data_IF_995350159843
#
_entry.id   IF_995350159843
#
_cell.length_a   1.000
_cell.length_b   1.000
_cell.length_c   1.000
_cell.angle_alpha   90.00
_cell.angle_beta   90.00
_cell.angle_gamma   90.00
#
_symmetry.space_group_name_H-M   'P 1'
#
loop_
_entity.id
_entity.type
_entity.pdbx_description
1 polymer ?
#
# COMPACT_ATOMS: atom_id res chain seq x y z
N UNK A 1 23.36 0.81 14.78
CA UNK A 1 22.92 -0.69 15.56
C UNK A 1 22.88 -2.02 14.88
N UNK A 2 22.18 -2.17 14.11
CA UNK A 2 21.64 -3.34 12.86
C UNK A 2 22.79 -3.60 12.40
N UNK A 3 23.46 -2.64 11.49
CA UNK A 3 24.45 -2.66 10.67
C UNK A 3 25.86 -3.42 11.04
N UNK A 4 25.78 -2.46 12.53
CA UNK A 4 26.86 -3.22 13.48
C UNK A 4 27.24 -4.68 13.99
N UNK A 5 25.73 -5.24 13.85
CA UNK A 5 25.83 -6.00 14.70
C UNK A 5 25.90 -7.22 13.57
N UNK A 6 26.27 -6.65 12.17
CA UNK A 6 26.42 -7.80 10.77
C UNK A 6 25.25 -8.37 10.53
N UNK A 7 23.85 -7.73 10.59
CA UNK A 7 22.57 -8.04 10.09
C UNK A 7 22.89 -8.24 8.55
N UNK A 8 23.19 -7.09 8.29
CA UNK A 8 22.83 -6.74 6.89
C UNK A 8 23.61 -7.69 5.99
N UNK A 9 24.19 -8.59 6.35
CA UNK A 9 25.44 -9.90 6.04
C UNK A 9 25.00 -11.10 6.50
N UNK A 10 24.23 -11.39 7.44
CA UNK A 10 24.34 -12.46 7.84
C UNK A 10 24.17 -14.03 6.38
N UNK A 11 23.99 -13.64 5.32
CA UNK A 11 23.88 -14.79 4.56
C UNK A 11 25.09 -14.42 3.78
N UNK A 12 26.18 -13.52 4.06
CA UNK A 12 27.29 -13.41 2.71
C UNK A 12 28.56 -14.63 2.98
N UNK A 13 28.76 -14.80 1.94
CA UNK A 13 29.95 -15.89 1.88
C UNK A 13 31.24 -15.74 2.65
N UNK A 14 31.22 -14.68 2.87
CA UNK A 14 32.91 -14.07 4.07
C UNK A 14 31.96 -14.24 5.26
N UNK A 15 31.17 -14.19 5.84
CA UNK A 15 31.10 -15.49 6.99
C UNK A 15 30.32 -16.18 7.32
N UNK A 16 30.28 -16.84 6.06
CA UNK A 16 30.25 -18.43 6.33
C UNK A 16 31.51 -19.12 5.86
N UNK A 17 32.48 -18.19 5.75
CA UNK A 17 34.47 -18.65 5.31
C UNK A 17 34.74 -18.03 6.34
N UNK A 18 34.82 -17.38 7.61
CA UNK A 18 35.65 -16.63 8.42
C UNK A 18 35.44 -17.87 9.53
N UNK A 19 37.00 -17.41 10.56
CA UNK A 19 36.72 -18.15 11.80
C UNK A 19 36.46 -17.09 12.61
N UNK A 20 34.94 -16.56 12.53
CA UNK A 20 34.53 -15.84 13.58
C UNK A 20 33.48 -16.45 14.33
N UNK A 21 33.17 -16.38 15.46
CA UNK A 21 31.73 -17.35 15.92
C UNK A 21 30.71 -17.07 15.35
N UNK A 22 30.15 -17.87 14.02
CA UNK A 22 29.08 -17.27 13.01
C UNK A 22 28.13 -17.48 13.83
N UNK A 23 26.89 -16.49 13.72
CA UNK A 23 25.30 -16.90 13.68
C UNK A 23 25.39 -18.65 13.93
N UNK A 24 24.45 -18.99 14.90
CA UNK A 24 23.77 -20.08 14.67
C UNK A 24 22.50 -19.91 14.03
N UNK A 25 21.96 -21.65 13.51
CA UNK A 25 21.04 -21.32 12.67
C UNK A 25 19.06 -20.32 13.16
N UNK A 26 19.62 -20.22 14.40
CA UNK A 26 18.52 -19.35 15.51
C UNK A 26 19.01 -18.29 14.91
N UNK A 27 19.99 -18.03 15.31
CA UNK A 27 20.67 -16.60 15.74
C UNK A 27 20.27 -16.08 14.07
N UNK A 28 20.57 -16.50 12.99
CA UNK A 28 20.61 -16.15 11.72
C UNK A 28 19.26 -16.16 11.00
N UNK A 29 18.40 -16.94 12.02
CA UNK A 29 16.35 -16.76 11.41
C UNK A 29 16.30 -15.77 12.14
N UNK A 30 16.80 -15.59 13.09
CA UNK A 30 16.09 -14.27 14.04
C UNK A 30 16.76 -12.85 13.36
N UNK A 31 18.22 -12.48 13.02
CA UNK A 31 18.74 -11.70 12.59
C UNK A 31 17.77 -11.24 11.38
N UNK A 32 18.03 -12.65 10.22
CA UNK A 32 16.94 -12.11 8.85
C UNK A 32 15.50 -11.26 9.63
N UNK A 33 14.59 -11.97 10.24
CA UNK A 33 13.25 -10.91 10.85
C UNK A 33 13.55 -9.86 11.40
N UNK A 34 15.00 -9.68 12.20
CA UNK A 34 14.29 -7.92 12.55
C UNK A 34 15.26 -7.40 10.69
N UNK A 35 16.25 -8.08 9.99
CA UNK A 35 16.56 -7.26 9.02
C UNK A 35 15.45 -6.57 7.84
N UNK A 36 14.86 -7.33 7.86
CA UNK A 36 13.93 -7.53 6.97
C UNK A 36 12.85 -7.27 7.17
N UNK A 37 12.33 -6.61 8.90
CA UNK A 37 11.45 -5.67 9.60
C UNK A 37 12.37 -4.15 9.60
N UNK A 38 13.56 -4.38 9.11
CA UNK A 38 13.80 -2.71 8.96
C UNK A 38 13.76 -2.42 7.42
N UNK A 39 14.37 -3.21 6.77
CA UNK A 39 13.68 -2.95 5.28
C UNK A 39 12.21 -2.60 5.05
N UNK A 40 11.75 -3.63 5.04
CA UNK A 40 10.08 -3.27 4.80
C UNK A 40 9.71 -1.91 5.67
N UNK A 41 9.97 -1.60 6.84
CA UNK A 41 9.83 -0.71 7.16
C UNK A 41 10.27 0.45 7.06
N UNK A 42 11.49 0.61 6.92
CA UNK A 42 11.99 1.75 5.53
C UNK A 42 11.31 1.97 4.14
N UNK A 43 11.12 1.10 3.54
CA UNK A 43 10.26 0.82 2.40
C UNK A 43 9.57 2.03 2.67
N UNK A 44 7.96 0.91 3.15
CA UNK A 44 7.14 1.11 3.73
C UNK A 44 6.58 2.76 4.06
N UNK A 45 7.45 3.21 5.01
CA UNK A 45 7.68 4.90 5.73
C UNK A 45 8.19 5.85 4.65
N UNK A 46 9.03 5.35 3.94
CA UNK A 46 9.55 6.01 2.77
C UNK A 46 8.44 6.54 1.96
N UNK A 47 7.68 5.91 1.00
CA UNK A 47 6.41 5.73 0.33
C UNK A 47 5.22 6.05 0.81
N UNK A 48 4.66 6.34 2.42
CA UNK A 48 4.05 7.00 3.09
C UNK A 48 4.25 9.03 3.23
N UNK A 49 5.57 8.79 2.90
CA UNK A 49 5.89 10.23 2.78
C UNK A 49 5.84 11.44 1.48
N UNK A 50 4.86 11.18 1.29
CA UNK A 50 4.50 12.42 -0.18
C UNK A 50 4.38 11.67 -1.20
N UNK A 51 3.79 12.45 -2.27
CA UNK A 51 3.83 12.38 -3.76
C UNK A 51 5.29 13.01 -3.98
N UNK A 52 6.33 13.08 -3.83
CA UNK A 52 7.90 13.91 -3.76
C UNK A 52 9.25 12.94 -3.96
N UNK A 53 8.65 11.61 -3.66
CA UNK A 53 9.94 10.88 -3.85
C UNK A 53 10.43 10.80 -2.23
N UNK A 54 9.53 9.57 -1.83
CA UNK A 54 10.44 9.40 -0.25
C UNK A 54 11.53 8.43 -0.61
N UNK A 55 12.74 9.27 0.03
CA UNK A 55 13.72 7.93 0.35
C UNK A 55 13.82 7.18 0.75
N UNK A 56 14.28 5.86 1.06
CA UNK A 56 14.11 4.87 1.50
C UNK A 56 15.86 4.78 2.24
N UNK A 57 16.38 4.16 2.46
CA UNK A 57 17.83 4.26 3.18
C UNK A 57 18.09 2.76 3.31
N UNK A 58 17.77 1.75 3.05
CA UNK A 58 18.48 0.73 3.11
C UNK A 58 17.92 -0.15 1.25
N UNK A 59 18.97 -0.45 0.89
CA UNK A 59 19.49 -0.34 -0.75
C UNK A 59 19.17 -2.12 -0.44
N UNK A 60 18.71 -2.88 -1.39
CA UNK A 60 18.82 -4.23 -1.33
C UNK A 60 20.42 -4.44 -1.90
N UNK A 61 20.95 -4.00 -2.83
CA UNK A 61 22.69 -4.32 -3.12
C UNK A 61 23.05 -4.04 -1.86
N UNK A 62 22.88 -3.67 -0.98
CA UNK A 62 23.68 -3.46 0.17
C UNK A 62 23.49 -4.30 1.20
N UNK A 63 23.05 -5.85 0.99
CA UNK A 63 22.26 -6.24 1.87
C UNK A 63 22.77 -8.10 0.96
N UNK A 64 23.23 -9.00 2.30
CA UNK A 64 23.26 -10.42 2.09
C UNK A 64 22.76 -11.09 2.55
N UNK A 65 21.31 -11.10 2.48
CA UNK A 65 20.18 -11.39 3.54
C UNK A 65 19.16 -12.35 3.05
N UNK A 66 19.09 -14.16 3.26
CA UNK A 66 17.61 -14.65 2.91
C UNK A 66 16.57 -14.11 3.60
N UNK A 67 15.75 -14.10 3.05
CA UNK A 67 13.79 -14.35 3.37
C UNK A 67 14.24 -15.08 4.75
N UNK A 68 13.02 -14.64 5.27
CA UNK A 68 13.16 -15.68 6.71
C UNK A 68 11.91 -16.71 6.02
N UNK A 69 12.04 -17.85 7.15
CA UNK A 69 11.13 -19.20 6.63
C UNK A 69 9.75 -18.28 7.07
N UNK A 70 8.81 -19.42 6.74
CA UNK A 70 7.22 -19.85 7.26
C UNK A 70 7.61 -20.90 8.54
N UNK A 71 7.91 -20.45 9.37
CA UNK A 71 7.68 -21.33 10.80
C UNK A 71 7.28 -20.26 12.43
N UNK A 72 6.82 -21.29 12.87
CA UNK A 72 6.79 -20.78 13.93
C UNK A 72 7.73 -20.46 15.05
N UNK A 73 7.76 -19.73 15.91
CA UNK A 73 8.68 -19.75 16.99
C UNK A 73 9.51 -20.73 17.78
N UNK A 74 7.96 -21.22 18.42
CA UNK A 74 7.47 -22.71 18.49
C UNK A 74 8.95 -23.27 18.30
N UNK A 75 8.94 -23.74 16.88
CA UNK A 75 9.52 -24.61 16.43
C UNK A 75 10.99 -24.14 16.04
N UNK A 76 11.52 -22.65 16.50
CA UNK A 76 12.87 -22.39 16.08
C UNK A 76 13.83 -22.83 17.20
N UNK A 77 14.36 -24.24 17.22
CA UNK A 77 14.94 -25.17 18.09
C UNK A 77 16.76 -24.54 18.02
N UNK A 78 17.56 -24.14 18.82
CA UNK A 78 18.64 -23.84 18.71
C UNK A 78 19.61 -25.59 18.41
N UNK A 79 20.31 -25.09 17.60
CA UNK A 79 21.08 -26.60 16.66
C UNK A 79 20.25 -27.09 15.95
N UNK A 80 18.78 -27.22 15.98
CA UNK A 80 18.52 -27.93 14.70
C UNK A 80 17.92 -27.53 13.54
N UNK A 81 17.67 -27.96 12.28
CA UNK A 81 17.53 -27.36 11.18
C UNK A 81 15.93 -26.01 10.80
N UNK A 82 16.30 -25.40 11.02
CA UNK A 82 15.08 -24.26 10.53
C UNK A 82 14.19 -24.72 9.30
N UNK A 83 13.18 -25.50 9.11
CA UNK A 83 12.79 -26.03 7.98
C UNK A 83 11.04 -24.78 7.95
N UNK A 84 10.99 -24.15 6.90
CA UNK A 84 9.90 -23.10 6.50
C UNK A 84 8.54 -24.58 6.51
N UNK A 85 7.97 -24.29 6.58
CA UNK A 85 6.46 -24.78 6.49
C UNK A 85 5.97 -24.32 4.71
N UNK A 86 5.06 -24.95 3.89
CA UNK A 86 4.47 -24.33 3.04
C UNK A 86 3.63 -23.34 2.88
N UNK A 87 3.73 -22.25 1.82
CA UNK A 87 3.26 -20.64 2.14
C UNK A 87 1.27 -20.77 2.51
N UNK A 88 0.94 -22.03 2.09
CA UNK A 88 -0.58 -21.73 2.52
C UNK A 88 -0.54 -22.48 3.32
N UNK A 89 0.29 -22.42 4.25
CA UNK A 89 0.02 -22.74 5.99
C UNK A 89 0.28 -21.81 6.91
N UNK A 90 -0.67 -21.51 7.48
CA UNK A 90 -0.56 -20.62 8.69
C UNK A 90 0.62 -20.55 9.70
N UNK A 91 1.29 -19.58 10.33
CA UNK A 91 2.07 -19.69 11.13
C UNK A 91 2.41 -18.43 11.54
N UNK A 92 2.80 -17.99 12.30
CA UNK A 92 3.77 -16.73 13.60
C UNK A 92 4.38 -15.57 11.92
N UNK A 93 4.21 -16.27 11.46
CA UNK A 93 5.65 -15.61 10.10
C UNK A 93 4.58 -15.39 9.00
N UNK A 94 3.23 -15.80 8.45
CA UNK A 94 2.50 -15.85 7.13
C UNK A 94 2.47 -13.90 6.67
N UNK A 95 2.21 -13.31 8.28
CA UNK A 95 1.59 -11.58 7.59
C UNK A 95 3.35 -11.14 7.42
N UNK A 96 4.26 -11.74 8.28
CA UNK A 96 5.48 -10.94 7.91
C UNK A 96 6.02 -11.24 6.03
N UNK A 97 5.96 -12.54 6.12
CA UNK A 97 6.19 -12.63 4.51
C UNK A 97 5.62 -12.29 3.69
N UNK A 98 4.25 -11.70 3.74
CA UNK A 98 3.60 -10.86 2.90
C UNK A 98 3.56 -9.49 2.81
N UNK A 99 4.11 -9.00 3.71
CA UNK A 99 4.75 -7.54 4.55
C UNK A 99 5.65 -7.96 3.31
N UNK A 100 6.94 -8.64 3.83
CA UNK A 100 8.04 -8.39 2.56
C UNK A 100 7.57 -8.28 1.47
N UNK A 101 6.92 -9.05 0.72
CA UNK A 101 5.79 -9.49 -0.80
C UNK A 101 5.56 -7.54 -1.20
N UNK A 102 4.85 -7.38 -0.15
CA UNK A 102 3.79 -5.70 -0.33
C UNK A 102 5.25 -4.76 -0.59
N UNK A 103 6.15 -4.87 0.82
CA UNK A 103 7.36 -3.89 0.73
C UNK A 103 7.90 -3.67 -0.80
N UNK A 104 8.20 -4.89 -1.07
CA UNK A 104 9.31 -4.77 -2.47
C UNK A 104 8.21 -4.10 -3.38
N UNK A 105 7.14 -4.53 -3.87
CA UNK A 105 6.22 -3.87 -4.93
C UNK A 105 6.79 -2.48 -5.01
N UNK A 106 6.30 -1.87 -3.40
CA UNK A 106 6.07 -0.57 -2.85
C UNK A 106 7.86 0.38 -3.43
N UNK A 107 9.00 -0.27 -2.79
CA UNK A 107 10.24 0.15 -3.04
C UNK A 107 10.60 0.21 -4.55
N UNK A 108 9.98 -0.97 -5.26
CA UNK A 108 10.51 -1.13 -6.78
C UNK A 108 9.21 0.09 -7.54
N UNK A 109 8.17 0.47 -7.16
CA UNK A 109 7.32 1.96 -7.43
C UNK A 109 7.95 2.81 -7.01
N UNK A 110 9.21 3.50 -6.17
CA UNK A 110 9.76 4.34 -5.58
C UNK A 110 11.07 4.80 -6.50
N UNK A 111 11.57 3.51 -7.01
CA UNK A 111 12.64 3.68 -7.70
C UNK A 111 12.36 4.47 -9.10
N UNK A 112 11.15 2.97 -9.82
CA UNK A 112 10.58 4.01 -10.94
C UNK A 112 9.90 5.43 -11.20
N UNK A 113 9.49 5.88 -9.86
CA UNK A 113 9.03 7.46 -9.58
C UNK A 113 10.07 8.54 -9.80
N UNK A 114 11.03 7.89 -9.10
CA UNK A 114 12.01 8.62 -8.76
C UNK A 114 13.04 9.66 -10.35
N UNK A 115 12.87 7.85 -10.95
CA UNK A 115 13.47 7.83 -12.51
C UNK A 115 12.30 9.06 -13.28
N UNK A 116 10.92 9.14 -13.12
CA UNK A 116 9.68 9.65 -13.58
C UNK A 116 10.06 11.06 -13.32
N UNK A 117 10.41 11.93 -11.95
CA UNK A 117 10.12 12.87 -11.57
C UNK A 117 11.28 13.97 -12.07
N UNK A 118 11.91 12.73 -13.18
CA UNK A 118 13.28 13.61 -14.41
C UNK A 118 12.05 14.46 -15.59
N UNK A 119 10.86 13.90 -15.58
CA UNK A 119 10.14 14.58 -16.73
C UNK A 119 8.26 14.62 -15.82
N UNK A 120 8.35 15.72 -15.34
CA UNK A 120 7.37 15.87 -14.32
C UNK A 120 5.48 16.33 -15.19
N UNK A 121 5.62 16.46 -16.18
CA UNK A 121 4.76 16.17 -17.07
C UNK A 121 3.63 14.97 -16.87
N UNK A 122 4.26 14.35 -16.74
CA UNK A 122 3.84 12.86 -16.79
C UNK A 122 4.24 11.97 -15.21
N UNK A 123 4.38 11.80 -14.00
CA UNK A 123 3.55 10.63 -12.82
C UNK A 123 2.96 10.32 -13.31
N UNK A 124 3.61 9.28 -14.28
CA UNK A 124 2.79 8.84 -15.43
C UNK A 124 1.10 7.90 -14.53
N UNK A 125 0.25 8.37 -15.38
CA UNK A 125 -0.81 7.17 -15.20
C UNK A 125 -0.67 5.57 -15.61
N UNK A 126 0.20 5.51 -16.15
CA UNK A 126 1.10 4.27 -16.53
C UNK A 126 1.58 3.39 -15.48
N UNK A 127 2.30 4.61 -14.79
CA UNK A 127 3.18 3.90 -13.29
C UNK A 127 1.75 3.90 -12.19
N UNK A 128 0.79 4.57 -12.06
CA UNK A 128 -0.35 3.85 -11.17
C UNK A 128 -1.43 2.43 -12.21
N UNK A 129 -1.10 2.48 -13.03
CA UNK A 129 -1.87 1.20 -13.72
C UNK A 129 -1.00 0.14 -13.06
N UNK A 130 0.68 0.41 -14.08
CA UNK A 130 1.07 -0.80 -12.93
C UNK A 130 1.69 -1.46 -11.83
N UNK A 131 1.17 -0.30 -11.07
CA UNK A 131 1.20 -0.86 -9.51
C UNK A 131 0.23 -1.22 -9.15
N UNK A 132 -1.13 -0.69 -9.51
CA UNK A 132 -2.43 -1.40 -9.30
C UNK A 132 -2.00 -3.18 -10.21
N UNK A 133 -1.60 -3.06 -11.31
CA UNK A 133 -1.43 -4.38 -11.75
C UNK A 133 -0.46 -5.25 -10.97
N UNK A 134 0.68 -4.54 -10.11
CA UNK A 134 1.44 -5.62 -9.20
C UNK A 134 0.48 -5.44 -8.30
N UNK A 135 -0.46 -4.56 -7.74
CA UNK A 135 -0.97 -4.64 -6.02
C UNK A 135 -2.13 -6.08 -6.77
N UNK A 136 -2.85 -6.15 -7.56
CA UNK A 136 -3.72 -7.09 -8.02
C UNK A 136 -3.31 -8.42 -7.68
N UNK A 137 -2.27 -8.67 -8.54
CA UNK A 137 -1.04 -9.94 -8.92
C UNK A 137 -0.77 -10.27 -7.00
N UNK A 138 -0.65 -9.51 -6.65
CA UNK A 138 -0.27 -9.27 -5.18
C UNK A 138 -1.47 -10.29 -4.21
N UNK A 139 -2.55 -9.95 -4.47
CA UNK A 139 -3.81 -10.38 -4.08
C UNK A 139 -4.25 -11.73 -4.68
N UNK A 140 -4.15 -11.95 -5.76
CA UNK A 140 -4.18 -13.40 -6.63
C UNK A 140 -3.77 -14.51 -5.85
N UNK A 141 -2.14 -13.85 -5.26
CA UNK A 141 -1.33 -15.05 -4.65
C UNK A 141 -1.40 -14.60 -3.51
N UNK A 142 -2.05 -13.97 -2.55
CA UNK A 142 -1.59 -14.17 -1.49
C UNK A 142 -2.93 -15.38 -0.63
N UNK A 143 -1.92 -15.86 0.63
CA UNK A 143 -2.89 -16.79 0.95
C UNK A 143 -4.11 -16.41 1.68
N UNK A 144 -5.46 -17.26 1.20
CA UNK A 144 -6.81 -17.53 2.04
C UNK A 144 -7.09 -17.32 2.95
N UNK A 145 -6.23 -17.38 3.86
CA UNK A 145 -6.84 -17.01 5.51
C UNK A 145 -5.74 -15.67 5.71
N UNK A 146 -5.48 -15.32 5.02
CA UNK A 146 -4.79 -14.01 5.18
C UNK A 146 -5.63 -12.61 4.22
N UNK A 147 -6.35 -13.32 3.69
CA UNK A 147 -7.92 -12.46 2.40
C UNK A 147 -8.91 -12.31 4.14
N UNK A 148 -9.52 -10.85 3.92
CA UNK A 148 -10.21 -10.28 5.17
C UNK A 148 -11.66 -10.82 4.48
N UNK A 149 -11.51 -11.57 3.74
CA UNK A 149 -13.13 -12.49 3.66
C UNK A 149 -13.80 -13.22 4.40
N UNK A 150 -13.34 -13.91 5.54
CA UNK A 150 -13.71 -15.26 5.73
C UNK A 150 -14.93 -14.83 7.55
N UNK A 151 -15.33 -15.73 7.40
CA UNK A 151 -15.98 -15.66 8.99
C UNK A 151 -14.81 -15.92 9.74
N UNK A 152 -14.49 -15.01 10.55
CA UNK A 152 -13.77 -15.01 12.06
C UNK A 152 -13.96 -15.95 12.54
N UNK A 153 -13.14 -17.49 12.64
CA UNK A 153 -12.97 -18.13 14.02
C UNK A 153 -12.51 -17.49 15.14
N UNK A 154 -13.59 -16.85 16.17
CA UNK A 154 -13.16 -16.44 17.51
C UNK A 154 -11.08 -17.34 18.08
N UNK A 155 -11.25 -18.38 17.87
CA UNK A 155 -10.16 -19.55 17.98
C UNK A 155 -9.06 -18.05 16.82
N UNK A 156 -9.44 -17.92 16.11
CA UNK A 156 -8.04 -17.60 14.72
C UNK A 156 -7.31 -15.80 15.11
N UNK A 157 -7.58 -15.40 16.38
CA UNK A 157 -7.54 -13.74 16.30
C UNK A 157 -6.15 -13.32 15.78
N UNK A 158 -5.33 -13.74 16.13
CA UNK A 158 -3.95 -13.52 15.19
C UNK A 158 -3.88 -13.62 13.97
N UNK A 159 -4.45 -14.15 13.30
CA UNK A 159 -4.47 -14.32 11.58
C UNK A 159 -5.23 -13.60 11.42
N UNK A 160 -6.31 -12.76 11.77
CA UNK A 160 -7.39 -11.88 11.50
C UNK A 160 -6.51 -10.67 12.07
N UNK A 161 -5.87 -10.81 12.87
CA UNK A 161 -5.35 -8.96 12.99
C UNK A 161 -4.11 -8.91 11.98
N UNK A 162 -3.38 -10.19 11.77
CA UNK A 162 -2.52 -10.24 10.52
C UNK A 162 -3.08 -9.70 9.14
N UNK A 163 -4.32 -10.41 9.19
CA UNK A 163 -5.18 -10.15 7.66
C UNK A 163 -5.95 -8.42 7.73
N UNK A 164 -5.76 -8.27 8.42
CA UNK A 164 -7.00 -6.84 8.80
C UNK A 164 -5.38 -6.07 8.68
N UNK A 165 -4.64 -6.17 9.30
CA UNK A 165 -3.26 -5.20 8.93
C UNK A 165 -2.75 -5.09 7.46
N UNK A 166 -2.51 -6.20 7.07
CA UNK A 166 -2.70 -6.43 5.46
C UNK A 166 -3.12 -5.65 5.23
N UNK A 167 -4.29 -5.76 4.76
CA UNK A 167 -5.59 -5.09 4.02
C UNK A 167 -5.46 -3.79 4.04
N UNK A 168 -5.64 -3.20 5.40
CA UNK A 168 -5.38 -1.91 5.53
C UNK A 168 -4.19 -1.28 4.81
N UNK A 169 -2.71 -1.96 4.77
CA UNK A 169 -2.14 -1.49 3.59
C UNK A 169 -2.00 -1.49 2.73
N UNK A 170 -2.54 -2.58 1.87
CA UNK A 170 -2.75 -2.81 0.75
C UNK A 170 -3.95 -1.64 0.05
N UNK A 171 -4.95 -1.13 0.59
CA UNK A 171 -5.99 -0.52 -0.12
C UNK A 171 -5.72 0.83 0.92
N UNK A 172 -4.82 1.27 1.86
CA UNK A 172 -4.44 2.39 2.13
C UNK A 172 -3.38 3.02 1.12
N UNK A 173 -2.35 1.92 -0.03
CA UNK A 173 -1.37 2.46 -0.85
C UNK A 173 -2.48 2.57 -2.15
N UNK A 174 -3.84 1.87 -2.41
CA UNK A 174 -3.99 2.30 -2.92
C UNK A 174 -4.85 3.44 -3.48
N UNK A 175 -5.50 3.74 -2.08
CA UNK A 175 -6.51 5.40 -1.77
C UNK A 175 -5.26 5.99 -2.05
N UNK A 176 -4.18 5.98 -1.51
CA UNK A 176 -2.77 6.60 -2.12
C UNK A 176 -2.49 7.06 -3.59
N UNK A 177 -2.37 5.69 -4.06
CA UNK A 177 -1.79 6.35 -5.53
C UNK A 177 -2.98 6.38 -6.74
N UNK A 178 -4.21 6.80 -6.53
CA UNK A 178 -4.91 6.99 -7.01
C UNK A 178 -5.81 8.26 -6.54
N UNK A 179 -5.47 8.68 -5.62
CA UNK A 179 -5.89 10.27 -4.98
C UNK A 179 -5.77 10.97 -5.75
N UNK A 180 -4.50 11.84 -6.78
CA UNK A 180 -4.22 12.87 -7.75
C UNK A 180 -5.62 12.54 -8.82
N UNK A 181 -5.91 11.15 -9.12
CA UNK A 181 -6.58 11.31 -10.05
C UNK A 181 -8.23 11.63 -10.00
N UNK A 182 -8.41 11.62 -8.43
CA UNK A 182 -9.94 11.73 -8.34
C UNK A 182 -10.64 12.76 -8.70
N UNK A 183 -9.76 14.18 -8.86
CA UNK A 183 -10.41 15.31 -9.11
C UNK A 183 -10.30 15.51 -10.84
N UNK A 184 -9.16 14.52 -11.28
CA UNK A 184 -9.34 14.24 -12.77
C UNK A 184 -10.31 13.43 -13.39
N UNK A 185 -10.73 12.77 -12.74
CA UNK A 185 -11.66 11.83 -13.10
C UNK A 185 -13.05 12.44 -13.51
N UNK A 186 -13.77 13.64 -12.79
CA UNK A 186 -14.33 14.12 -13.54
C UNK A 186 -14.31 14.66 -14.75
N UNK A 187 -13.03 15.27 -15.16
CA UNK A 187 -12.99 15.81 -16.57
C UNK A 187 -12.81 15.00 -17.62
N UNK A 188 -12.73 13.27 -17.35
CA UNK A 188 -13.20 12.80 -18.45
C UNK A 188 -12.66 11.33 -17.99
N UNK A 189 -13.54 10.05 -19.02
CA UNK A 189 -13.76 8.72 -18.81
C UNK A 189 -12.53 8.15 -18.59
N UNK A 190 -11.19 8.63 -19.15
CA UNK A 190 -9.79 8.25 -19.01
C UNK A 190 -9.36 7.59 -17.48
N UNK A 191 -9.97 8.59 -16.48
CA UNK A 191 -9.86 8.04 -15.13
C UNK A 191 -10.50 7.15 -14.25
N UNK A 192 -11.96 7.32 -14.64
CA UNK A 192 -13.12 6.89 -13.75
C UNK A 192 -12.31 5.49 -13.62
N UNK A 193 -12.27 4.54 -13.89
CA UNK A 193 -11.42 3.48 -13.49
C UNK A 193 -10.76 3.65 -12.25
N UNK A 194 -9.56 4.86 -12.18
CA UNK A 194 -8.98 5.20 -11.07
C UNK A 194 -9.69 6.08 -9.78
N UNK A 195 -10.70 6.52 -10.38
CA UNK A 195 -11.81 6.92 -9.28
C UNK A 195 -12.44 5.91 -8.77
N UNK A 196 -12.73 4.95 -9.34
CA UNK A 196 -13.46 3.51 -9.10
C UNK A 196 -12.80 2.91 -7.60
N UNK A 197 -11.58 2.50 -8.32
CA UNK A 197 -10.55 1.93 -7.43
C UNK A 197 -10.32 2.76 -6.24
N UNK A 198 -9.76 3.90 -5.92
CA UNK A 198 -9.60 5.01 -5.13
C UNK A 198 -11.01 4.88 -3.55
N UNK A 199 -11.69 5.27 -4.43
CA UNK A 199 -13.13 4.82 -3.74
C UNK A 199 -13.33 3.55 -3.22
N UNK A 200 -13.59 2.72 -3.70
CA UNK A 200 -13.82 1.67 -3.19
C UNK A 200 -12.96 0.81 -2.20
N UNK A 201 -11.30 1.40 -2.21
CA UNK A 201 -10.47 0.98 -1.50
C UNK A 201 -10.55 1.57 -0.34
N UNK A 202 -11.22 2.86 -0.53
CA UNK A 202 -11.49 3.57 1.02
C UNK A 202 -12.64 3.13 1.77
N UNK A 203 -13.62 2.51 1.16
CA UNK A 203 -15.27 1.99 1.76
C UNK A 203 -14.67 0.87 2.18
N UNK A 204 -13.78 0.29 1.58
CA UNK A 204 -13.09 -1.56 2.50
C UNK A 204 -12.40 -0.97 3.79
N UNK A 205 -11.01 0.19 3.58
CA UNK A 205 -10.71 0.63 5.15
C UNK A 205 -12.14 0.81 5.83
N UNK A 206 -12.65 1.69 5.86
CA UNK A 206 -14.21 1.48 6.90
C UNK A 206 -14.77 0.67 7.32
N UNK A 207 -14.90 -0.43 6.05
CA UNK A 207 -15.92 -1.27 6.45
C UNK A 207 -14.86 -2.55 7.74
N UNK A 208 -13.63 -2.50 7.14
CA UNK A 208 -12.94 -3.52 7.92
C UNK A 208 -12.81 -2.83 9.58
N UNK A 209 -12.62 -0.93 9.47
CA UNK A 209 -13.09 -0.71 11.17
C UNK A 209 -13.92 -0.88 11.83
N UNK A 210 -15.17 -1.21 10.83
CA UNK A 210 -16.49 -0.72 11.85
C UNK A 210 -16.48 -2.62 12.46
N UNK A 211 -16.07 -3.49 11.76
CA UNK A 211 -15.84 -5.08 11.71
C UNK A 211 -14.52 -5.42 13.18
N UNK A 212 -13.94 -4.20 12.90
CA UNK A 212 -12.76 -4.97 14.00
C UNK A 212 -13.10 -3.83 15.50
N UNK A 213 -14.06 -2.73 15.18
CA UNK A 213 -14.45 -2.55 16.31
C UNK A 213 -15.76 -3.60 17.21
N UNK A 214 -16.68 -4.67 16.48
CA UNK A 214 -17.26 -5.35 16.77
C UNK A 214 -16.74 -6.71 17.50
N UNK A 215 -15.52 -6.43 17.65
CA UNK A 215 -14.67 -7.71 17.85
C UNK A 215 -14.12 -7.30 19.53
N UNK A 216 -14.39 -8.18 20.39
CA UNK A 216 -13.94 -8.84 21.76
C UNK A 216 -12.44 -9.28 22.27
N UNK A 217 -11.08 -8.14 21.01
CA UNK A 217 -9.92 -8.37 20.99
C UNK A 217 -9.22 -6.81 21.68
N UNK A 218 -8.42 -7.15 22.63
CA UNK A 218 -7.28 -5.70 23.10
C UNK A 218 -6.67 -5.21 21.46
N UNK A 219 -6.71 -5.77 20.70
CA UNK A 219 -6.32 -5.45 19.17
C UNK A 219 -7.10 -4.18 19.12
N UNK A 220 -8.69 -4.63 19.07
CA UNK A 220 -9.55 -3.39 18.85
C UNK A 220 -9.49 -2.08 19.61
N UNK A 221 -9.37 -2.87 20.54
CA UNK A 221 -9.07 -1.42 21.55
C UNK A 221 -8.27 -0.40 21.83
N UNK A 222 -7.27 -0.76 21.26
CA UNK A 222 -5.76 -0.16 21.49
C UNK A 222 -5.10 0.02 19.82
N UNK A 223 -5.79 -0.60 18.73
CA UNK A 223 -5.04 -0.21 17.15
C UNK A 223 -5.30 1.59 16.46
N UNK A 224 -6.03 1.90 17.54
CA UNK A 224 -6.15 3.84 16.90
C UNK A 224 -5.17 4.44 17.67
N UNK A 225 -4.23 3.51 18.49
CA UNK A 225 -3.27 4.75 19.29
C UNK A 225 -2.23 4.50 18.00
N UNK A 226 -1.62 3.45 16.89
CA UNK A 226 -0.80 3.00 16.04
C UNK A 226 -0.97 4.18 14.57
N UNK A 227 -0.31 5.07 15.02
CA UNK A 227 0.44 6.02 13.98
C UNK A 227 -0.30 5.42 12.38
N UNK A 228 0.17 4.63 12.33
CA UNK A 228 0.14 3.93 10.59
C UNK A 228 -1.32 3.48 10.60
N UNK A 229 -2.28 2.67 11.35
CA UNK A 229 -3.56 2.34 11.63
C UNK A 229 -4.38 3.73 11.19
N UNK A 230 -4.08 4.70 12.43
CA UNK A 230 -4.62 6.08 12.21
C UNK A 230 -4.17 6.78 10.78
N UNK A 231 -3.38 6.76 10.16
CA UNK A 231 -3.41 7.60 9.02
C UNK A 231 -4.10 6.90 7.96
N UNK A 232 -4.33 5.64 7.35
CA UNK A 232 -5.22 5.23 6.57
C UNK A 232 -6.17 4.83 6.62
N UNK A 233 -6.89 5.41 7.83
CA UNK A 233 -7.99 5.95 7.73
C UNK A 233 -8.18 7.72 7.48
N UNK A 234 -7.71 8.45 7.74
CA UNK A 234 -7.45 9.30 7.59
C UNK A 234 -7.70 9.71 6.02
N UNK A 235 -6.71 9.17 5.62
CA UNK A 235 -6.56 9.11 4.31
C UNK A 235 -7.80 8.31 3.42
N UNK A 236 -8.52 7.53 3.74
CA UNK A 236 -9.73 7.24 3.53
C UNK A 236 -10.70 7.48 3.65
N UNK A 237 -11.04 8.62 4.57
CA UNK A 237 -11.58 9.30 5.07
C UNK A 237 -11.68 11.24 4.31
N UNK A 238 -10.61 11.05 3.72
CA UNK A 238 -10.24 12.50 2.81
C UNK A 238 -10.66 11.87 1.47
N UNK A 239 -10.22 10.57 0.91
CA UNK A 239 -10.73 10.36 -0.27
C UNK A 239 -12.36 10.30 -0.53
N UNK A 240 -12.86 9.60 0.42
CA UNK A 240 -14.13 9.70 0.27
C UNK A 240 -15.02 11.18 0.79
N UNK A 241 -14.07 11.98 1.59
CA UNK A 241 -14.73 13.53 1.60
C UNK A 241 -14.30 14.32 0.22
N UNK A 242 -13.39 13.88 -0.06
CA UNK A 242 -13.17 14.45 -1.61
C UNK A 242 -14.12 14.30 -2.73
N UNK A 243 -14.58 12.92 -2.66
CA UNK A 243 -15.57 12.24 -3.44
C UNK A 243 -17.05 12.60 -3.42
N UNK A 244 -17.26 13.28 -2.16
CA UNK A 244 -18.46 14.10 -1.80
C UNK A 244 -18.54 15.36 -2.49
N UNK A 245 -17.34 15.71 -1.97
CA UNK A 245 -16.66 17.64 -2.67
C UNK A 245 -16.99 17.85 -3.68
N UNK A 246 -16.31 16.83 -4.61
CA UNK A 246 -16.18 16.68 -5.85
C UNK A 246 -17.59 16.40 -6.89
N UNK A 247 -18.57 15.64 -6.30
CA UNK A 247 -19.89 15.55 -6.70
C UNK A 247 -20.60 16.99 -7.11
N UNK A 248 -20.66 16.93 -8.56
CA UNK A 248 -21.73 18.14 -8.78
C UNK A 248 -23.23 18.43 -8.73
N UNK A 249 -23.59 17.49 -9.07
CA UNK A 249 -25.12 16.78 -8.80
C UNK A 249 -25.43 17.52 -7.68
N UNK A 250 -24.84 17.59 -6.32
CA UNK A 250 -25.76 17.50 -5.18
C UNK A 250 -25.35 17.91 -4.14
N UNK A 251 -26.02 18.68 -3.32
CA UNK A 251 -25.36 19.40 -1.67
C UNK A 251 -24.10 18.37 -1.49
N UNK A 252 -23.21 19.36 -1.18
CA UNK A 252 -21.62 19.13 -0.71
C UNK A 252 -21.69 18.44 0.47
N UNK A 253 -22.47 17.47 1.29
CA UNK A 253 -22.68 17.76 2.36
C UNK A 253 -21.86 15.82 2.72
N UNK A 254 -21.55 15.73 4.10
CA UNK A 254 -20.83 14.32 4.14
C UNK A 254 -21.39 13.60 4.32
N UNK A 255 -23.01 13.67 5.04
CA UNK A 255 -24.13 12.66 5.61
C UNK A 255 -24.36 11.68 4.13
N UNK A 256 -24.17 12.31 3.26
CA UNK A 256 -24.53 11.55 1.73
C UNK A 256 -23.46 10.38 1.52
N UNK A 257 -22.43 10.12 2.48
CA UNK A 257 -21.13 9.32 2.29
C UNK A 257 -21.38 8.30 3.61
N UNK A 258 -22.13 7.87 4.07
CA UNK A 258 -22.05 6.88 5.37
C UNK A 258 -20.97 6.30 5.93
N UNK A 259 -20.40 5.71 4.84
CA UNK A 259 -18.82 5.59 5.50
C UNK A 259 -17.59 6.98 5.76
N UNK A 260 -17.89 7.63 4.98
CA UNK A 260 -17.18 8.87 5.58
C UNK A 260 -17.71 9.60 7.04
N UNK A 261 -19.25 9.50 7.05
CA UNK A 261 -19.74 9.86 8.58
C UNK A 261 -19.22 8.94 9.37
N UNK A 262 -18.89 7.77 9.43
CA UNK A 262 -18.47 6.67 10.13
C UNK A 262 -17.22 6.67 10.75
N UNK A 263 -16.24 7.06 9.29
CA UNK A 263 -15.00 7.57 9.48
C UNK A 263 -14.55 8.87 9.93
N UNK A 264 -15.60 9.75 10.23
CA UNK A 264 -15.30 10.98 11.08
C UNK A 264 -15.69 10.47 12.35
N UNK A 265 -16.37 9.98 12.91
CA UNK A 265 -16.83 9.20 14.09
C UNK A 265 -15.49 8.52 14.99
N UNK A 266 -15.14 7.45 14.22
CA UNK A 266 -13.71 6.81 14.69
C UNK A 266 -12.04 7.73 14.29
N UNK A 267 -12.27 9.03 13.74
CA UNK A 267 -11.44 9.52 13.67
C UNK A 267 -11.69 10.81 14.94
N UNK A 268 -12.57 10.84 15.03
CA UNK A 268 -12.92 11.67 16.41
C UNK A 268 -12.66 11.01 17.94
N UNK A 269 -13.22 9.91 17.95
CA UNK A 269 -13.11 8.79 19.02
C UNK A 269 -11.68 8.45 19.34
N UNK A 270 -10.67 8.87 18.13
CA UNK A 270 -9.41 8.48 18.39
C UNK A 270 -8.22 9.61 18.83
N UNK A 271 -9.00 10.82 18.85
CA UNK A 271 -8.98 11.56 19.65
C UNK A 271 -8.34 10.98 21.05
N UNK A 272 -9.29 10.75 21.89
CA UNK A 272 -8.74 10.13 23.39
C UNK A 272 -7.76 9.10 23.32
N UNK A 273 -7.34 8.82 22.04
CA UNK A 273 -6.33 8.19 22.41
C UNK A 273 -4.82 8.27 21.66
N UNK A 274 -5.22 9.21 20.64
CA UNK A 274 -3.44 9.77 19.96
C UNK A 274 -3.54 11.40 19.95
N UNK A 275 -2.71 11.71 20.14
CA UNK A 275 -2.46 13.24 19.89
C UNK A 275 -2.17 13.70 18.41
N UNK A 276 -1.72 12.44 17.73
CA UNK A 276 -1.32 12.61 16.17
C UNK A 276 -3.36 12.95 15.58
N UNK A 277 -3.93 11.92 16.46
CA UNK A 277 -5.39 12.44 15.57
C UNK A 277 -5.83 13.95 16.16
N UNK A 278 -5.54 14.23 17.30
CA UNK A 278 -5.99 16.04 17.26
C UNK A 278 -5.62 16.58 16.24
N UNK A 279 -3.89 16.80 16.15
CA UNK A 279 -3.50 17.35 15.22
C UNK A 279 -4.40 17.19 13.48
N UNK A 280 -4.52 16.06 13.43
CA UNK A 280 -5.15 16.03 11.91
C UNK A 280 -6.57 16.09 11.88
N UNK A 281 -7.31 15.91 13.12
CA UNK A 281 -8.99 15.77 12.72
C UNK A 281 -9.12 17.40 13.33
N UNK A 282 -8.83 18.30 14.07
CA UNK A 282 -9.46 19.17 14.39
C UNK A 282 -9.16 20.76 13.06
N UNK A 283 -8.05 20.65 12.43
CA UNK A 283 -7.82 21.65 11.71
C UNK A 283 -8.85 21.16 10.41
N UNK A 284 -8.81 19.81 10.00
CA UNK A 284 -9.71 19.02 8.76
C UNK A 284 -11.36 19.43 9.34
N UNK A 285 -11.79 19.37 11.14
CA UNK A 285 -12.83 19.86 11.20
C UNK A 285 -13.12 20.79 11.13
N UNK A 286 -12.27 22.24 11.38
CA UNK A 286 -12.49 23.73 10.89
C UNK A 286 -12.61 24.23 9.02
N UNK A 287 -12.03 23.03 8.52
CA UNK A 287 -11.94 23.32 7.47
C UNK A 287 -13.71 23.09 6.72
N UNK A 288 -13.75 22.12 7.18
CA UNK A 288 -15.39 21.12 6.83
C UNK A 288 -16.75 22.24 7.29
N UNK A 289 -16.51 22.53 8.37
CA UNK A 289 -17.49 23.49 9.18
C UNK A 289 -17.48 24.71 8.21
N UNK A 290 -16.08 25.34 7.59
CA UNK A 290 -15.84 26.68 7.05
C UNK A 290 -16.27 26.52 5.72
N UNK A 291 -16.87 25.23 4.53
CA UNK A 291 -16.86 24.84 3.41
C UNK A 291 -18.46 24.55 3.61
N UNK A 292 -18.95 24.41 4.75
CA UNK A 292 -20.83 23.66 4.55
C UNK A 292 -20.80 22.49 4.29
N UNK A 293 -20.09 21.73 4.74
CA UNK A 293 -19.65 20.35 4.54
C UNK A 293 -20.32 19.59 5.77
N UNK A 294 -20.08 20.47 6.83
CA UNK A 294 -20.09 19.89 8.47
C UNK A 294 -21.12 20.79 8.75
N UNK A 295 -22.76 20.55 9.10
CA UNK A 295 -22.94 21.26 9.37
C UNK A 295 -23.57 21.06 10.76
N UNK A 296 -24.15 19.91 11.24
CA UNK A 296 -24.34 19.43 12.81
C UNK A 296 -23.78 17.93 13.43
N UNK A 297 -22.76 18.47 14.00
CA UNK A 297 -22.10 17.17 14.53
C UNK A 297 -22.81 16.29 15.47
N UNK A 298 -23.86 16.88 16.19
CA UNK A 298 -24.91 15.90 16.69
C UNK A 298 -25.72 14.80 16.28
N UNK A 299 -26.12 15.18 14.80
CA UNK A 299 -26.75 13.97 13.85
C UNK A 299 -25.56 13.16 13.22
N UNK A 300 -24.29 13.50 13.56
CA UNK A 300 -23.03 12.66 12.82
C UNK A 300 -22.46 11.88 13.92
N UNK A 301 -22.85 12.01 15.58
CA UNK A 301 -22.57 11.24 16.48
C UNK A 301 -23.68 10.16 16.70
N UNK A 302 -25.09 10.28 16.77
CA UNK A 302 -26.10 9.49 16.64
C UNK A 302 -26.16 8.54 15.32
N UNK A 303 -25.21 8.67 14.08
CA UNK A 303 -25.45 8.32 12.93
C UNK A 303 -26.03 6.18 13.36
N UNK A 304 -26.74 5.89 12.53
CA UNK A 304 -26.72 4.37 12.75
C UNK A 304 -25.87 3.53 11.83
N UNK A 305 -24.86 2.77 12.96
CA UNK A 305 -24.17 1.77 12.26
C UNK A 305 -24.27 0.39 11.61
N UNK A 306 -26.03 0.38 12.09
CA UNK A 306 -26.07 -1.18 11.42
C UNK A 306 -26.45 -1.46 10.33
N UNK A 307 -27.03 -0.17 9.52
CA UNK A 307 -27.30 -0.49 7.63
C UNK A 307 -26.13 -1.13 7.28
N UNK A 308 -25.08 -0.51 7.18
CA UNK A 308 -23.90 -1.29 6.39
C UNK A 308 -23.11 -1.94 6.13
N UNK A 309 -23.13 -3.31 8.02
CA UNK A 309 -22.76 -4.21 7.40
C UNK A 309 -23.60 -5.49 7.15
N UNK A 310 -24.81 -5.36 6.56
CA UNK A 310 -25.53 -5.90 6.07
C UNK A 310 -25.90 -6.41 4.36
N UNK A 311 -25.40 -4.72 3.55
CA UNK A 311 -25.44 -4.25 1.96
C UNK A 311 -24.24 -5.22 1.15
N UNK A 312 -22.97 -6.10 1.87
CA UNK A 312 -22.03 -6.20 1.26
C UNK A 312 -21.70 -7.60 1.24
N UNK A 313 -22.69 -8.60 1.71
CA UNK A 313 -22.39 -10.17 2.21
C UNK A 313 -21.97 -10.56 0.82
N UNK A 314 -22.12 -9.78 -0.72
CA UNK A 314 -21.96 -11.20 -1.91
C UNK A 314 -22.00 -10.20 -2.86
N UNK A 315 -20.92 -10.47 -3.77
CA UNK A 315 -20.30 -9.59 -5.39
C UNK A 315 -19.54 -8.41 -4.76
N UNK A 316 -18.48 -8.42 -4.31
CA UNK A 316 -17.28 -7.02 -4.01
C UNK A 316 -15.91 -8.13 -4.33
N UNK A 317 -15.60 -9.16 -4.87
CA UNK A 317 -14.56 -9.35 -5.24
C UNK A 317 -14.29 -10.02 -6.50
N UNK A 318 -13.00 -9.10 -7.54
CA UNK A 318 -13.00 -9.21 -8.71
C UNK A 318 -13.61 -8.48 -9.36
N UNK A 319 -12.60 -7.63 -10.23
CA UNK A 319 -12.94 -6.95 -11.18
C UNK A 319 -12.39 -7.98 -12.67
N UNK A 320 -12.96 -8.57 -13.05
CA UNK A 320 -12.31 -9.28 -14.10
C UNK A 320 -12.59 -8.25 -15.25
N UNK A 321 -11.23 -7.90 -15.42
CA UNK A 321 -11.34 -7.08 -16.41
C UNK A 321 -11.14 -8.12 -17.99
N UNK A 322 -12.01 -8.38 -18.38
CA UNK A 322 -12.02 -9.11 -19.45
C UNK A 322 -10.64 -8.20 -20.26
N UNK A 323 -9.49 -8.62 -19.92
CA UNK A 323 -8.74 -8.26 -21.19
C UNK A 323 -8.67 -8.62 -22.96
N UNK A 324 -9.38 -7.97 -23.27
CA UNK A 324 -9.28 -8.18 -25.15
C UNK A 324 -7.90 -8.53 -25.41
N UNK A 325 -8.82 -10.12 -26.09
CA UNK A 325 -6.59 -10.70 -25.94
C UNK A 325 -6.86 -10.56 -27.95
N UNK A 326 -6.81 -9.19 -28.06
CA UNK A 326 -6.30 -9.20 -29.74
C UNK A 326 -5.87 -7.54 -29.67
N UNK A 327 -4.53 -7.48 -28.95
CA UNK A 327 -3.43 -6.51 -29.02
C UNK A 327 -2.14 -6.87 -28.80
N UNK A 328 -1.51 -7.24 -30.23
CA UNK A 328 -0.39 -8.22 -29.76
C UNK A 328 0.77 -7.19 -30.04
N UNK A 329 1.27 -6.73 -28.93
CA UNK A 329 2.51 -6.19 -28.66
C UNK A 329 3.58 -6.90 -28.80
N UNK A 330 4.46 -6.80 -29.86
CA UNK A 330 5.73 -7.49 -29.96
C UNK A 330 6.98 -7.47 -29.37
N UNK A 331 6.54 -9.23 -29.45
CA UNK A 331 7.97 -9.29 -28.65
C UNK A 331 9.37 -8.57 -28.70
N UNK A 332 10.14 -8.12 -27.70
CA UNK A 332 11.17 -7.59 -27.12
C UNK A 332 12.62 -8.32 -27.46
N UNK A 333 12.81 -9.03 -28.71
CA UNK A 333 13.58 -9.43 -29.76
C UNK A 333 13.76 -8.83 -30.56
N UNK A 334 13.24 -7.93 -31.21
CA UNK A 334 13.54 -7.72 -32.55
C UNK A 334 14.45 -6.15 -32.65
N UNK A 335 14.86 -5.42 -31.66
CA UNK A 335 15.57 -4.18 -31.23
C UNK A 335 17.30 -4.19 -31.62
N UNK A 336 17.59 -4.74 -32.69
CA UNK A 336 18.86 -5.39 -32.86
C UNK A 336 19.27 -5.52 -34.48
N UNK A 337 18.44 -4.61 -35.53
CA UNK A 337 18.95 -4.25 -36.53
C UNK A 337 18.23 -3.29 -37.52
N UNK A 338 19.11 -1.84 -36.94
CA UNK A 338 18.60 -0.60 -38.07
C UNK A 338 19.93 0.09 -38.51
N UNK A 339 20.15 0.25 -39.97
CA UNK A 339 21.85 0.48 -40.50
C UNK A 339 22.48 1.45 -39.96
N UNK A 340 23.45 1.46 -40.13
CA UNK A 340 24.45 2.88 -40.22
C UNK A 340 24.48 3.78 -41.03
N UNK A 341 23.97 4.85 -40.85
CA UNK A 341 24.27 5.55 -42.49
C UNK A 341 25.50 6.49 -42.17
N UNK A 342 25.94 6.32 -43.24
CA UNK A 342 27.36 7.02 -43.44
C UNK A 342 27.25 8.70 -44.25
N UNK A 343 28.69 9.17 -43.95
CA UNK A 343 28.42 9.88 -44.69
C UNK A 343 28.65 10.16 -46.41
N UNK A 344 28.30 11.07 -46.36
CA UNK A 344 28.73 11.69 -48.24
C UNK A 344 28.67 13.33 -48.08
N UNK A 345 30.11 13.97 -47.91
CA UNK A 345 30.26 15.22 -48.68
C UNK A 345 30.06 15.07 -50.02
N UNK A 346 29.60 16.81 -50.53
CA UNK A 346 30.03 17.09 -51.98
C UNK A 346 28.96 18.07 -52.38
N UNK A 347 30.11 19.49 -52.56
CA UNK A 347 29.61 20.69 -53.31
C UNK A 347 28.02 20.81 -53.95
N UNK A 348 27.90 22.52 -54.31
CA UNK A 348 28.42 23.56 -54.47
C UNK A 348 27.90 24.61 -55.14
N UNK A 349 27.99 26.13 -54.91
CA UNK A 349 27.37 27.19 -55.92
C UNK A 349 26.15 26.88 -55.72
N UNK A 350 25.82 28.30 -55.70
CA UNK A 350 26.28 30.11 -55.93
C UNK A 350 25.10 31.02 -55.85
N UNK A 351 25.05 31.82 -55.15
CA UNK A 351 24.72 33.70 -55.58
C UNK A 351 23.43 33.74 -56.09
N UNK A 352 22.21 34.73 -55.27
CA UNK A 352 22.17 35.92 -55.65
C UNK A 352 21.40 36.74 -54.32
N UNK A 353 21.75 37.88 -54.46
CA UNK A 353 21.40 38.93 -54.17
C UNK A 353 20.02 39.90 -54.41
N UNK A 354 19.51 40.85 -53.82
CA UNK A 354 18.40 41.68 -54.13
C UNK A 354 17.46 41.27 -54.41
N UNK A 355 16.10 42.28 -53.34
CA UNK A 355 15.87 43.14 -52.92
C UNK A 355 14.98 43.61 -51.67
#
# INVERSE_FOLDING_TARGET
MARELGLHCIDSPRQVLGHGSGFTKLEAEVGRRVWWYLCTTDWIVAGLSGTLGGAYTIHPSQMAVHKPQNVDDEDCIDGEEIVGRPMDQPTCMSYFLERIRFAEIFRASLENAQFAALSPDTISFQLVQELEARMSRFWDDAPAFLCFNHVMNRTASKITIQGYILNLFVHGQRCRAHLPYLARGQAGPAYATSRAACVESARLIIRMEMRMEEEEHDFASTRLRMSIVLHHIFLAFLVLLLDVCLDTNGPRQISKSPEAVVAWRILQDAKAQSQQASTLVEPLGRVMRKHEVLHNTEELENWPLADLGAQGGASALAPSMEVNPQASWGSMRDLSRMPQGGDSLGTGQEVSTND
#
